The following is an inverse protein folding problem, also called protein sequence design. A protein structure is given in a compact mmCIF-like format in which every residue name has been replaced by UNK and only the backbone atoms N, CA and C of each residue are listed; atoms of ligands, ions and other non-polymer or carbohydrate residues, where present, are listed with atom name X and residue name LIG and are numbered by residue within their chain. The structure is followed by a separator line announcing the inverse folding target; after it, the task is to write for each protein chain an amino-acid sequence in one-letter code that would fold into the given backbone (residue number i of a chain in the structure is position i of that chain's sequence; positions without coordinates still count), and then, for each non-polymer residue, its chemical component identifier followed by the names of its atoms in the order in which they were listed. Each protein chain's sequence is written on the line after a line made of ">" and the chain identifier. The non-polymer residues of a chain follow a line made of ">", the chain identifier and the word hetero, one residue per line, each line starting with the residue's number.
data_IF_933942743464
#
_entry.id   IF_933942743464
#
_cell.length_a   1.000
_cell.length_b   1.000
_cell.length_c   1.000
_cell.angle_alpha   90.00
_cell.angle_beta   90.00
_cell.angle_gamma   90.00
#
_symmetry.space_group_name_H-M   'P 1'
#
loop_
_entity.id
_entity.type
_entity.pdbx_description
1 polymer ?
#
# COMPACT_ATOMS: atom_id res chain seq x y z
N UNK A 1 25.08 -6.47 -11.63
CA UNK A 1 25.04 -7.27 -12.60
C UNK A 1 23.67 -7.21 -13.22
N UNK A 2 23.91 -6.69 -14.30
CA UNK A 2 23.14 -6.38 -15.36
C UNK A 2 21.59 -7.88 -15.98
N UNK A 3 20.82 -7.42 -15.34
CA UNK A 3 19.50 -8.24 -15.64
C UNK A 3 18.67 -7.51 -16.05
N UNK A 4 18.10 -6.88 -17.72
CA UNK A 4 17.34 -6.11 -17.87
C UNK A 4 15.78 -6.30 -17.22
N UNK A 5 15.97 -6.02 -16.22
CA UNK A 5 14.46 -5.98 -16.00
C UNK A 5 13.48 -5.33 -16.15
N UNK A 6 12.69 -5.23 -16.70
CA UNK A 6 11.78 -5.09 -17.78
C UNK A 6 10.61 -3.97 -16.93
N UNK A 7 10.57 -2.81 -16.53
CA UNK A 7 9.77 -2.01 -15.72
C UNK A 7 8.42 -2.59 -15.51
N UNK A 8 8.04 -3.10 -16.41
CA UNK A 8 6.64 -4.07 -16.67
C UNK A 8 6.93 -5.44 -15.63
N UNK A 9 7.89 -6.09 -15.81
CA UNK A 9 8.03 -7.24 -15.47
C UNK A 9 7.87 -7.25 -13.49
N UNK A 10 8.71 -5.89 -13.07
CA UNK A 10 8.67 -5.04 -11.61
C UNK A 10 7.21 -4.67 -11.39
N UNK A 11 6.67 -3.86 -12.23
CA UNK A 11 4.86 -3.83 -12.06
C UNK A 11 4.50 -5.11 -11.39
N UNK A 12 4.58 -6.46 -12.82
CA UNK A 12 3.32 -7.25 -12.36
C UNK A 12 4.16 -8.02 -10.87
N UNK A 13 5.26 -8.28 -11.13
CA UNK A 13 5.62 -8.88 -9.49
C UNK A 13 5.38 -8.17 -8.72
N UNK A 14 5.15 -6.34 -8.69
CA UNK A 14 4.91 -6.23 -7.40
C UNK A 14 3.06 -6.44 -6.62
N UNK A 15 2.76 -6.10 -7.72
CA UNK A 15 1.47 -6.86 -7.61
C UNK A 15 0.69 -7.91 -7.01
N UNK A 16 1.63 -9.12 -7.55
CA UNK A 16 1.56 -10.65 -7.69
C UNK A 16 2.09 -11.11 -6.52
N UNK A 17 3.61 -11.35 -7.12
CA UNK A 17 4.92 -12.30 -6.65
C UNK A 17 5.42 -11.70 -5.05
N UNK A 18 5.25 -10.03 -5.03
CA UNK A 18 5.74 -9.61 -3.98
C UNK A 18 4.67 -8.78 -3.62
N UNK A 19 3.50 -8.57 -3.56
CA UNK A 19 2.61 -8.31 -2.47
C UNK A 19 2.59 -7.45 -1.31
N UNK A 20 3.15 -6.33 -1.40
CA UNK A 20 3.95 -5.30 -0.30
C UNK A 20 2.68 -5.56 1.43
N UNK A 21 1.38 -6.06 1.27
CA UNK A 21 0.07 -5.99 2.37
C UNK A 21 0.59 -7.82 2.72
N UNK A 22 0.37 -8.78 1.62
CA UNK A 22 0.19 -10.21 1.99
C UNK A 22 1.23 -10.80 1.96
N UNK A 23 2.65 -11.00 1.65
CA UNK A 23 4.06 -11.07 1.48
C UNK A 23 5.18 -10.41 2.43
N UNK A 24 4.73 -9.14 2.77
CA UNK A 24 5.56 -8.42 3.07
C UNK A 24 5.21 -7.65 5.11
N UNK A 25 3.58 -8.51 5.32
CA UNK A 25 2.75 -7.65 6.32
C UNK A 25 3.22 -6.18 6.49
N UNK A 26 2.45 -5.83 5.62
CA UNK A 26 2.93 -3.88 5.82
C UNK A 26 1.36 -3.68 5.37
N UNK A 27 0.69 -2.39 6.09
CA UNK A 27 -0.11 -1.89 5.77
C UNK A 27 -1.54 -2.50 6.20
N UNK A 28 -1.29 -3.34 7.47
CA UNK A 28 -2.66 -4.05 8.39
C UNK A 28 -3.49 -3.02 8.66
N UNK A 29 -2.79 -2.00 9.52
CA UNK A 29 -3.46 -1.16 10.40
C UNK A 29 -4.86 -0.37 10.18
N UNK A 30 -4.96 0.02 8.75
CA UNK A 30 -6.03 0.74 7.79
C UNK A 30 -6.91 -0.35 7.22
N UNK A 31 -6.48 -1.75 6.42
CA UNK A 31 -6.73 -2.84 6.02
C UNK A 31 -7.54 -3.76 7.05
N UNK A 32 -7.47 -3.85 8.33
CA UNK A 32 -8.25 -4.50 9.39
C UNK A 32 -9.60 -3.55 9.54
N UNK A 33 -8.98 -2.55 9.88
CA UNK A 33 -10.18 -1.28 10.29
C UNK A 33 -11.31 -1.11 9.00
N UNK A 34 -10.80 -1.24 7.80
CA UNK A 34 -12.21 -0.91 6.33
C UNK A 34 -12.57 -1.27 6.06
N UNK A 35 -11.87 -3.28 6.08
CA UNK A 35 -12.43 -3.98 5.11
C UNK A 35 -13.66 -4.70 5.52
N UNK A 36 -14.79 -3.94 5.97
CA UNK A 36 -16.27 -3.88 6.61
C UNK A 36 -17.43 -4.08 5.41
N UNK A 37 -16.94 -2.79 4.41
CA UNK A 37 -17.94 -2.32 3.61
C UNK A 37 -17.18 -2.36 2.62
N UNK A 38 -17.30 -2.81 1.08
CA UNK A 38 -16.71 -2.78 -0.56
C UNK A 38 -16.74 -1.14 -1.02
N UNK A 39 -17.68 -0.66 -0.27
CA UNK A 39 -17.80 1.00 -0.50
C UNK A 39 -16.64 1.70 -0.19
N UNK A 40 -16.39 1.36 1.11
CA UNK A 40 -15.68 2.38 2.08
C UNK A 40 -13.82 1.35 1.27
N UNK A 41 -14.12 0.28 1.69
CA UNK A 41 -12.73 -0.40 1.07
C UNK A 41 -12.32 -0.15 -0.25
N UNK A 42 -12.65 0.30 -1.60
CA UNK A 42 -12.50 1.27 -2.71
C UNK A 42 -11.84 1.74 -2.80
N UNK A 43 -12.94 2.95 -2.02
CA UNK A 43 -12.52 4.27 -1.99
C UNK A 43 -11.20 4.57 -1.65
N UNK A 44 -10.95 3.92 -0.37
CA UNK A 44 -9.74 3.85 0.75
C UNK A 44 -8.28 3.18 -0.37
N UNK A 45 -8.79 2.23 -0.87
CA UNK A 45 -8.35 1.22 -2.26
C UNK A 45 -7.29 2.26 -3.07
N UNK A 46 -8.06 3.38 -4.14
CA UNK A 46 -8.26 4.20 -5.15
C UNK A 46 -6.94 5.14 -4.20
N UNK A 47 -7.39 5.84 -3.21
CA UNK A 47 -6.33 6.81 -2.36
C UNK A 47 -5.01 6.61 -2.14
N UNK A 48 -4.51 4.88 -1.61
CA UNK A 48 -3.98 4.54 -1.15
C UNK A 48 -2.95 4.10 -2.99
N UNK A 49 -3.50 3.79 -3.78
CA UNK A 49 -2.76 3.48 -5.18
C UNK A 49 -2.22 5.18 -5.49
N UNK A 50 -2.97 6.17 -5.39
CA UNK A 50 -2.94 7.49 -5.94
C UNK A 50 -1.80 8.30 -5.00
N UNK A 51 -1.59 7.98 -3.30
CA UNK A 51 -0.61 8.07 -2.98
C UNK A 51 0.86 7.57 -3.11
N UNK A 52 0.53 5.95 -3.11
CA UNK A 52 1.23 5.53 -3.67
C UNK A 52 2.12 5.32 -4.59
N UNK A 53 1.27 5.71 -5.82
CA UNK A 53 2.30 5.97 -7.36
C UNK A 53 2.48 7.25 -6.93
N UNK A 54 2.39 8.25 -6.42
CA UNK A 54 3.11 9.45 -6.32
C UNK A 54 4.21 10.14 -5.39
N UNK A 55 4.26 9.43 -4.38
CA UNK A 55 4.85 9.63 -3.12
C UNK A 55 6.33 8.82 -3.40
N UNK A 56 6.23 7.89 -4.13
CA UNK A 56 7.46 6.74 -4.18
C UNK A 56 8.32 7.56 -5.21
N UNK A 57 8.16 8.08 -6.50
CA UNK A 57 8.82 9.07 -7.27
C UNK A 57 9.41 10.11 -6.86
N UNK A 58 8.24 10.76 -5.80
CA UNK A 58 8.92 12.26 -5.30
C UNK A 58 9.67 11.79 -3.83
N UNK A 59 9.60 10.66 -3.50
CA UNK A 59 10.52 10.36 -2.44
C UNK A 59 12.10 9.72 -3.13
N UNK A 60 12.21 9.21 -4.52
CA UNK A 60 13.21 9.38 -5.34
C UNK A 60 13.97 10.55 -5.37
N UNK A 61 12.99 11.52 -5.85
CA UNK A 61 13.99 12.86 -6.50
C UNK A 61 14.54 13.35 -5.48
N UNK A 62 13.99 13.73 -4.08
CA UNK A 62 14.52 13.64 -2.82
C UNK A 62 15.56 13.14 -2.42
N UNK A 63 16.06 11.49 -2.71
CA UNK A 63 16.53 10.76 -1.90
C UNK A 63 18.17 11.26 -3.18
N UNK A 64 17.85 11.14 -3.95
CA UNK A 64 18.94 11.50 -5.11
C UNK A 64 19.42 13.22 -5.47
N UNK A 65 18.37 14.18 -4.92
CA UNK A 65 18.43 15.49 -5.17
C UNK A 65 19.26 15.82 -4.24
N UNK A 66 18.37 15.64 -3.16
CA UNK A 66 18.82 16.15 -1.88
C UNK A 66 19.40 14.89 -0.42
N UNK A 67 19.42 13.98 -0.69
CA UNK A 67 20.13 13.68 0.25
C UNK A 67 21.13 12.98 0.24
N UNK A 68 21.68 12.47 -1.01
CA UNK A 68 23.07 12.00 -1.48
C UNK A 68 24.06 13.00 -1.53
N UNK A 69 23.55 14.21 -2.53
CA UNK A 69 24.75 15.15 -1.97
C UNK A 69 25.40 16.19 -1.03
N UNK A 70 24.03 16.04 -0.09
CA UNK A 70 24.62 16.66 1.26
C UNK A 70 25.03 15.34 2.44
N UNK A 71 25.01 13.91 1.87
CA UNK A 71 25.42 13.25 2.37
C UNK A 71 24.69 12.55 4.34
N UNK A 72 23.05 13.38 3.65
CA UNK A 72 22.05 12.98 4.99
C UNK A 72 21.45 11.72 4.85
N UNK A 73 21.73 10.84 4.15
CA UNK A 73 21.58 9.27 4.20
C UNK A 73 20.77 8.99 5.30
N UNK A 74 21.50 8.91 6.23
CA UNK A 74 20.61 8.78 7.89
C UNK A 74 19.17 9.36 7.86
N UNK A 75 18.92 10.42 7.84
CA UNK A 75 17.45 11.13 7.79
C UNK A 75 16.58 10.85 6.86
N UNK A 76 16.99 9.63 5.83
CA UNK A 76 16.00 8.79 5.00
C UNK A 76 14.71 9.10 5.78
N UNK A 77 14.59 8.18 6.78
CA UNK A 77 13.16 7.79 7.51
C UNK A 77 12.18 9.31 7.74
N UNK A 78 12.78 9.71 8.66
CA UNK A 78 11.89 11.61 8.80
C UNK A 78 11.74 11.88 7.55
N UNK A 79 12.89 12.49 6.64
CA UNK A 79 12.54 12.93 5.36
C UNK A 79 11.57 12.21 4.31
N UNK A 80 11.39 10.58 4.19
CA UNK A 80 10.24 10.57 3.74
C UNK A 80 8.73 10.23 4.37
N UNK A 81 8.82 10.34 5.62
CA UNK A 81 7.60 10.05 6.64
C UNK A 81 6.56 12.08 6.25
N UNK A 82 8.16 12.67 6.08
CA UNK A 82 7.76 14.26 6.04
C UNK A 82 6.94 14.61 4.33
N UNK A 83 7.55 13.95 3.45
CA UNK A 83 6.96 13.73 2.24
C UNK A 83 5.94 13.64 1.94
N UNK A 84 5.83 12.47 2.37
CA UNK A 84 4.11 11.41 2.24
C UNK A 84 3.42 12.06 3.38
N UNK A 85 3.56 12.64 4.59
CA UNK A 85 3.20 13.70 4.91
C UNK A 85 1.95 15.20 4.79
N UNK A 86 2.95 15.97 3.70
CA UNK A 86 2.69 16.91 3.35
C UNK A 86 2.06 16.55 1.33
N UNK A 87 2.10 15.66 0.93
CA UNK A 87 0.86 14.59 0.29
C UNK A 87 -0.18 14.06 0.27
N UNK A 88 -0.31 13.35 1.18
CA UNK A 88 -1.45 13.18 1.89
C UNK A 88 -2.25 14.15 2.55
N UNK A 89 -1.52 15.46 3.06
CA UNK A 89 -2.65 16.65 3.55
C UNK A 89 -3.07 17.03 2.39
N UNK A 90 -2.30 17.66 0.99
CA UNK A 90 -2.69 18.53 -0.33
C UNK A 90 -3.85 17.00 -0.33
N UNK A 91 -3.75 15.72 -0.60
CA UNK A 91 -4.87 15.03 -1.04
C UNK A 91 -6.15 14.62 -0.30
N UNK A 92 -6.01 15.12 1.22
CA UNK A 92 -7.03 15.17 2.18
C UNK A 92 -7.69 16.29 1.46
N UNK A 93 -7.44 17.62 1.58
CA UNK A 93 -7.54 19.09 1.43
C UNK A 93 -8.68 18.97 -0.15
N UNK A 94 -7.90 17.82 -1.17
CA UNK A 94 -8.56 18.01 -2.52
C UNK A 94 -10.03 16.42 -2.55
N UNK A 95 -9.69 16.24 -1.08
CA UNK A 95 -10.83 14.87 -1.56
C UNK A 95 -12.10 15.50 -0.72
N UNK A 96 -11.97 16.68 0.51
CA UNK A 96 -12.82 17.39 0.78
C UNK A 96 -13.46 18.03 -0.23
N UNK A 97 -12.87 18.63 -0.79
CA UNK A 97 -13.49 19.27 -2.19
C UNK A 97 -14.31 18.55 -3.32
N UNK A 98 -13.83 17.80 -3.83
CA UNK A 98 -13.90 16.68 -4.52
C UNK A 98 -15.31 15.86 -4.81
N UNK A 99 -15.22 15.26 -3.52
CA UNK A 99 -16.13 14.02 -2.89
C UNK A 99 -16.83 13.70 -1.38
N UNK A 100 -17.62 14.70 -1.14
CA UNK A 100 -18.11 15.20 -0.38
C UNK A 100 -18.98 13.14 0.64
N UNK A 101 -19.29 12.49 -0.49
CA UNK A 101 -19.73 11.12 0.14
C UNK A 101 -18.75 10.54 0.81
N UNK A 102 -17.28 10.40 -0.11
CA UNK A 102 -16.31 10.00 0.22
C UNK A 102 -15.78 10.26 1.52
N UNK A 103 -15.11 11.53 1.86
CA UNK A 103 -14.78 12.40 3.09
C UNK A 103 -15.63 11.88 3.84
N UNK A 104 -16.99 11.77 4.11
CA UNK A 104 -17.91 11.52 5.24
C UNK A 104 -17.78 10.12 6.06
N UNK A 105 -17.18 9.39 4.52
CA UNK A 105 -17.08 8.14 5.21
C UNK A 105 -15.69 7.72 5.50
N UNK A 106 -14.54 8.52 5.48
CA UNK A 106 -13.35 8.00 5.33
C UNK A 106 -12.34 9.14 6.21
N UNK A 107 -13.33 9.98 6.39
CA UNK A 107 -12.57 11.37 6.88
C UNK A 107 -11.15 11.28 7.86
N UNK A 108 -11.78 10.20 9.05
CA UNK A 108 -11.26 9.90 10.28
C UNK A 108 -9.95 8.84 9.80
N UNK A 109 -10.03 7.74 8.76
CA UNK A 109 -8.55 7.35 7.61
C UNK A 109 -7.90 8.21 7.40
N UNK A 110 -8.31 9.18 7.14
CA UNK A 110 -7.25 9.62 6.00
C UNK A 110 -5.88 10.38 6.52
N UNK A 111 -6.19 10.60 7.84
CA UNK A 111 -4.59 11.45 8.15
C UNK A 111 -4.08 9.95 8.45
N UNK A 112 -4.86 8.30 8.63
CA UNK A 112 -3.96 6.83 8.62
C UNK A 112 -3.57 6.49 7.39
N UNK A 113 -3.65 7.15 6.41
CA UNK A 113 -2.78 6.97 5.20
C UNK A 113 -1.29 7.36 5.46
N UNK A 114 -0.80 8.46 5.92
CA UNK A 114 -0.24 9.00 6.52
C UNK A 114 1.28 8.35 7.03
N UNK A 115 0.77 7.14 8.28
CA UNK A 115 1.27 6.68 9.06
C UNK A 115 1.04 5.02 8.32
N UNK A 116 0.77 4.88 7.40
CA UNK A 116 0.34 3.28 6.28
C UNK A 116 2.11 3.18 6.02
N UNK A 117 2.14 2.17 6.85
CA UNK A 117 3.77 1.01 6.58
C UNK A 117 4.06 0.66 5.08
N UNK A 118 2.75 0.45 4.61
CA UNK A 118 2.75 0.61 3.11
C UNK A 118 3.73 1.22 2.24
N UNK A 119 3.23 2.19 2.42
CA UNK A 119 3.39 3.84 1.81
C UNK A 119 5.19 3.74 2.00
N UNK A 120 4.99 4.24 3.10
CA UNK A 120 7.10 4.24 3.86
C UNK A 120 7.78 2.77 3.34
N UNK A 121 6.91 1.77 3.29
CA UNK A 121 8.02 0.30 3.33
C UNK A 121 8.39 0.66 1.27
N UNK A 122 7.44 0.98 0.49
CA UNK A 122 7.58 0.95 -0.71
C UNK A 122 8.88 2.06 -0.63
N UNK A 123 8.33 2.89 -0.41
CA UNK A 123 9.30 4.58 -0.54
C UNK A 123 11.36 3.31 -0.30
N UNK A 124 11.38 2.74 0.58
CA UNK A 124 12.39 2.21 0.87
C UNK A 124 13.03 1.37 0.47
N UNK A 125 12.31 0.64 0.15
CA UNK A 125 12.29 -0.85 -0.72
C UNK A 125 13.11 -0.05 -2.20
N UNK A 126 12.64 0.70 -2.62
CA UNK A 126 12.71 1.46 -4.01
C UNK A 126 14.17 2.10 -3.81
N UNK A 127 14.48 2.46 -2.67
CA UNK A 127 16.47 2.91 -2.12
C UNK A 127 17.32 1.44 -2.22
N UNK A 128 16.74 0.52 -1.08
CA UNK A 128 17.17 -0.50 -1.11
C UNK A 128 17.34 -1.55 -2.59
N UNK A 129 16.48 -1.39 -3.12
CA UNK A 129 17.03 -1.74 -4.60
C UNK A 129 17.36 -1.05 -5.80
N UNK A 130 17.98 -0.02 -5.30
CA UNK A 130 18.42 0.95 -6.56
C UNK A 130 17.12 1.07 -7.52
N UNK A 131 15.95 1.35 -7.62
CA UNK A 131 15.24 1.69 -8.97
C UNK A 131 15.65 2.80 -9.27
N UNK A 132 15.26 3.34 -10.47
CA UNK A 132 15.56 4.77 -11.28
C UNK A 132 14.06 5.46 -11.22
N UNK A 133 13.87 6.44 -11.39
CA UNK A 133 13.03 7.14 -11.71
C UNK A 133 11.69 6.75 -11.78
N UNK A 134 11.70 6.19 -13.37
CA UNK A 134 10.67 5.49 -14.25
C UNK A 134 10.23 4.18 -13.10
N UNK A 135 10.99 2.97 -12.89
CA UNK A 135 10.99 1.78 -12.12
C UNK A 135 10.19 2.25 -10.93
N UNK A 136 10.67 2.91 -10.52
CA UNK A 136 10.19 3.75 -9.09
C UNK A 136 8.57 3.96 -9.05
N UNK A 137 8.40 4.63 -9.88
CA UNK A 137 6.96 5.24 -10.57
C UNK A 137 5.90 3.83 -10.55
N UNK A 138 6.44 2.93 -11.60
CA UNK A 138 5.85 2.03 -11.90
C UNK A 138 5.53 1.05 -10.58
N UNK A 139 6.88 0.74 -9.96
CA UNK A 139 6.87 -0.10 -8.37
C UNK A 139 5.74 0.67 -7.51
N UNK A 140 6.00 1.99 -7.44
CA UNK A 140 4.77 2.29 -6.18
C UNK A 140 3.24 2.22 -6.73
N UNK A 141 3.31 2.17 -8.53
CA UNK A 141 2.05 2.08 -8.87
C UNK A 141 1.12 0.52 -8.59
N UNK A 142 1.98 -0.37 -8.82
CA UNK A 142 1.95 -1.76 -8.94
C UNK A 142 2.05 -2.45 -7.44
N UNK A 143 2.71 -1.81 -6.56
CA UNK A 143 2.52 -1.89 -5.20
C UNK A 143 1.26 -1.59 -4.64
N UNK A 144 1.16 -0.33 -5.14
CA UNK A 144 -0.33 0.50 -4.69
C UNK A 144 -1.56 -0.56 -5.18
N UNK A 145 -2.00 -1.09 -6.71
CA UNK A 145 -2.70 -2.05 -6.96
C UNK A 145 -2.65 -3.57 -6.18
N UNK A 146 -1.22 -3.87 -5.68
CA UNK A 146 -1.19 -5.11 -5.08
C UNK A 146 -1.89 -4.92 -3.68
N UNK A 147 -1.96 -4.07 -2.94
CA UNK A 147 -2.89 -3.64 -1.64
C UNK A 147 -4.25 -3.57 -1.80
N UNK A 148 -4.98 -2.16 -3.42
CA UNK A 148 -5.89 -2.36 -3.97
C UNK A 148 -6.57 -3.70 -3.53
N UNK A 149 -5.74 -4.71 -4.46
CA UNK A 149 -6.43 -6.15 -4.54
C UNK A 149 -6.74 -6.85 -3.48
N UNK A 150 -5.90 -6.67 -2.57
CA UNK A 150 -5.72 -7.48 -0.88
C UNK A 150 -7.20 -6.98 -0.32
N UNK A 151 -7.52 -5.19 -0.53
CA UNK A 151 -8.66 -4.72 0.54
C UNK A 151 -9.99 -5.18 -0.03
N UNK A 152 -10.01 -5.14 -1.09
CA UNK A 152 -10.91 -5.46 -2.15
C UNK A 152 -11.74 -7.16 -1.72
N UNK A 153 -10.33 -8.14 -1.65
CA UNK A 153 -10.43 -9.70 -1.68
C UNK A 153 -11.47 -9.67 -0.33
N UNK A 154 -10.66 -8.73 0.76
CA UNK A 154 -11.11 -8.73 2.23
C UNK A 154 -12.07 -8.91 2.33
N UNK A 155 -12.51 -7.27 1.53
CA UNK A 155 -14.26 -7.06 2.26
C UNK A 155 -14.81 -7.54 1.30
N UNK A 156 -15.09 -8.41 0.54
CA UNK A 156 -15.54 -9.10 -0.62
C UNK A 156 -15.82 -10.26 0.32
N UNK A 157 -14.56 -11.23 1.26
CA UNK A 157 -14.64 -12.40 1.96
C UNK A 157 -15.43 -11.48 2.97
N UNK A 158 -15.66 -11.13 3.56
CA UNK A 158 -16.20 -10.34 5.14
C UNK A 158 -17.55 -9.90 4.79
N UNK A 159 -18.06 -9.32 3.70
CA UNK A 159 -19.40 -9.29 2.71
C UNK A 159 -19.78 -10.26 3.22
N UNK A 160 -19.60 -11.85 2.68
CA UNK A 160 -20.42 -12.90 2.52
C UNK A 160 -20.09 -13.51 4.02
N UNK A 161 -19.52 -13.40 4.70
CA UNK A 161 -19.63 -14.31 6.15
C UNK A 161 -20.65 -13.15 6.41
N UNK A 162 -20.66 -11.94 6.36
CA UNK A 162 -22.15 -11.45 7.29
C UNK A 162 -23.49 -12.22 7.35
N UNK A 163 -23.68 -13.09 6.48
CA UNK A 163 -24.89 -14.30 6.62
C UNK A 163 -23.78 -15.42 7.27
N UNK A 164 -23.13 -15.70 7.55
CA UNK A 164 -22.45 -17.12 7.92
C UNK A 164 -22.54 -16.77 9.70
N UNK A 165 -22.89 -18.30 10.22
CA UNK A 165 -22.83 -18.47 11.47
C UNK A 165 -21.57 -18.34 12.29
N UNK A 166 -20.98 -17.08 12.36
CA UNK A 166 -20.06 -17.23 13.16
C UNK A 166 -19.90 -16.79 14.63
N UNK A 167 -18.89 -17.62 15.50
CA UNK A 167 -18.67 -18.12 17.14
C UNK A 167 -18.83 -16.49 17.88
N UNK A 168 -19.97 -16.14 18.82
CA UNK A 168 -19.36 -14.79 19.12
C UNK A 168 -18.29 -13.99 19.10
N UNK A 169 -17.48 -15.10 20.34
CA UNK A 169 -15.98 -14.65 20.61
C UNK A 169 -15.02 -14.24 19.45
N UNK A 170 -15.33 -15.28 18.02
CA UNK A 170 -14.57 -14.25 17.03
C UNK A 170 -15.07 -13.63 15.94
N UNK A 171 -16.23 -12.72 16.07
CA UNK A 171 -16.76 -11.61 15.39
C UNK A 171 -15.79 -10.49 15.42
N UNK A 172 -16.17 -10.00 14.50
CA UNK A 172 -14.99 -8.46 13.98
C UNK A 172 -13.74 -9.00 13.88
N UNK A 173 -12.56 -8.37 14.90
CA UNK A 173 -11.43 -7.98 14.52
C UNK A 173 -10.55 -9.55 14.37
N UNK A 174 -11.12 -10.78 15.01
CA UNK A 174 -10.52 -11.84 15.39
C UNK A 174 -10.60 -12.71 13.93
N UNK A 175 -12.09 -13.08 13.20
CA UNK A 175 -11.86 -13.60 12.19
C UNK A 175 -11.42 -13.16 10.71
N UNK A 176 -11.01 -11.82 10.84
CA UNK A 176 -10.58 -11.08 10.08
C UNK A 176 -9.12 -11.11 9.71
N UNK A 177 -8.47 -11.54 10.84
CA UNK A 177 -6.94 -11.74 11.25
C UNK A 177 -6.84 -13.15 10.71
N UNK A 178 -8.06 -14.27 10.76
CA UNK A 178 -7.84 -15.44 10.15
C UNK A 178 -8.11 -15.78 8.73
N UNK A 179 -8.88 -14.77 8.27
CA UNK A 179 -8.75 -14.80 7.02
C UNK A 179 -7.87 -14.02 6.48
N UNK A 180 -7.54 -13.24 6.80
CA UNK A 180 -6.08 -12.62 6.42
C UNK A 180 -4.70 -13.55 6.21
N UNK A 181 -4.39 -14.33 7.43
CA UNK A 181 -3.58 -15.82 7.27
C UNK A 181 -4.19 -16.51 6.54
N UNK A 182 -5.58 -16.96 5.74
CA UNK A 182 -5.50 -17.90 4.90
C UNK A 182 -5.44 -17.15 3.35
N UNK A 183 -5.35 -15.86 3.31
CA UNK A 183 -5.39 -15.24 2.32
C UNK A 183 -3.76 -14.72 1.96
N UNK A 184 -3.02 -14.75 3.44
CA UNK A 184 -1.66 -14.56 3.02
C UNK A 184 -0.77 -16.20 2.70
N UNK A 185 -1.65 -17.38 3.17
CA UNK A 185 -0.76 -18.61 2.70
C UNK A 185 -1.47 -18.56 1.14
N UNK A 186 -2.87 -18.33 0.29
CA UNK A 186 -2.91 -18.40 -0.97
C UNK A 186 -1.76 -17.30 -1.78
N UNK A 187 -1.88 -16.36 -1.08
CA UNK A 187 -0.59 -15.71 -1.78
C UNK A 187 0.61 -15.66 -2.16
N UNK A 188 0.93 -16.77 -0.64
CA UNK A 188 2.72 -17.01 -0.79
C UNK A 188 2.74 -18.13 -1.97
N UNK A 189 1.90 -18.83 -2.50
CA UNK A 189 1.88 -19.60 -3.22
C UNK A 189 2.39 -18.85 -4.92
N UNK A 190 2.39 -17.72 -4.74
CA UNK A 190 2.66 -16.79 -6.07
C UNK A 190 3.88 -16.61 -6.14
N UNK A 191 4.56 -16.96 -4.91
CA UNK A 191 5.64 -16.00 -4.05
C UNK A 191 7.17 -16.62 -5.32
N UNK A 192 6.81 -17.86 -5.84
CA UNK A 192 7.55 -18.66 -6.99
C UNK A 192 8.04 -18.18 -8.54
N UNK A 193 6.60 -16.96 -9.10
CA UNK A 193 6.14 -17.10 -10.27
C UNK A 193 7.26 -16.25 -11.33
N UNK A 194 7.82 -14.69 -10.30
CA UNK A 194 8.66 -13.94 -11.02
C UNK A 194 9.91 -13.93 -9.83
N UNK A 195 10.93 -14.40 -10.39
CA UNK A 195 11.87 -14.22 -9.41
C UNK A 195 12.26 -12.55 -9.51
N UNK A 196 12.57 -11.78 -8.64
CA UNK A 196 13.21 -10.71 -8.33
C UNK A 196 14.60 -10.74 -8.15
N UNK A 197 15.34 -11.26 -8.89
CA UNK A 197 16.82 -11.22 -8.41
C UNK A 197 17.66 -10.09 -8.59
#
# INVERSE_FOLDING_TARGET
>A
MNGSITPLAIFFASIFTGNILLTNYLGMCSFLSVSKELKTSTGLGVAVIFVMATTTPLNWLVYQHLLIPFGLEYLRFIVFIIVIAAFVQLTEMTIERYSEPLYQSLGIFLPLITVNCAILGVSLFMVIREYSFFTSFLFGLGSGIGWFIAIIAMAGIRQKLRTAKIPPGLEGPGITLIIAGFMAMAFMGFSGMIALS
#
